data_IF_216959251018
#
_entry.id   IF_216959251018
#
_cell.length_a   1.000
_cell.length_b   1.000
_cell.length_c   1.000
_cell.angle_alpha   90.00
_cell.angle_beta   90.00
_cell.angle_gamma   90.00
#
_symmetry.space_group_name_H-M   'P 1'
#
loop_
_entity.id
_entity.type
_entity.pdbx_description
1 polymer ?
#
# COMPACT_ATOMS: atom_id res chain seq x y z
N UNK A 1 -22.92 6.22 10.10
CA UNK A 1 -21.59 6.39 9.48
C UNK A 1 -20.75 5.98 9.82
N UNK A 2 -19.54 4.93 9.27
CA UNK A 2 -18.48 5.04 9.88
C UNK A 2 -17.41 5.97 10.62
N UNK A 3 -17.48 7.14 10.14
CA UNK A 3 -17.17 8.40 10.89
C UNK A 3 -17.78 8.64 11.77
N UNK A 4 -18.98 8.83 12.35
CA UNK A 4 -19.62 8.92 13.59
C UNK A 4 -19.51 8.10 14.26
N UNK A 5 -18.81 6.90 14.15
CA UNK A 5 -19.01 5.49 14.71
C UNK A 5 -17.37 5.89 15.79
N UNK A 6 -16.17 6.20 14.56
CA UNK A 6 -14.92 6.09 14.91
C UNK A 6 -14.72 7.69 15.51
N UNK A 7 -15.01 8.60 15.23
CA UNK A 7 -14.78 10.02 15.19
C UNK A 7 -13.43 9.96 14.92
N UNK A 8 -12.56 10.63 15.87
CA UNK A 8 -10.89 10.93 15.93
C UNK A 8 -10.55 10.15 15.13
N UNK A 9 -10.84 8.60 15.54
CA UNK A 9 -9.93 7.46 15.39
C UNK A 9 -10.16 6.75 13.77
N UNK A 10 -10.96 7.82 13.33
CA UNK A 10 -11.13 7.31 11.57
C UNK A 10 -10.21 7.11 10.73
N UNK A 11 -8.97 8.03 11.04
CA UNK A 11 -7.70 8.04 10.94
C UNK A 11 -6.34 6.49 10.66
N UNK A 12 -7.09 5.99 11.58
CA UNK A 12 -6.70 4.88 11.91
C UNK A 12 -7.36 3.77 10.90
N UNK A 13 -8.35 3.81 10.10
CA UNK A 13 -9.50 2.70 9.80
C UNK A 13 -9.87 3.42 8.90
N UNK A 14 -9.92 4.30 7.87
CA UNK A 14 -10.63 4.77 7.15
C UNK A 14 -11.63 4.22 6.07
N UNK A 15 -12.46 4.58 5.78
CA UNK A 15 -13.65 3.90 5.16
C UNK A 15 -14.30 4.67 3.58
N UNK A 16 -13.56 4.35 2.67
CA UNK A 16 -13.77 5.33 1.25
C UNK A 16 -14.30 4.69 0.24
N UNK A 17 -14.69 5.04 -1.20
CA UNK A 17 -15.29 4.45 -1.95
C UNK A 17 -14.61 4.30 -3.15
N UNK A 18 -13.51 3.74 -2.84
CA UNK A 18 -12.55 3.52 -3.71
C UNK A 18 -12.01 2.11 -4.29
N UNK A 19 -11.41 1.77 -5.38
CA UNK A 19 -11.11 0.33 -5.47
C UNK A 19 -10.57 -0.79 -4.62
N UNK A 20 -9.90 -0.48 -3.74
CA UNK A 20 -9.49 -1.27 -2.10
C UNK A 20 -10.26 -0.74 -1.36
N UNK A 21 -10.49 -1.09 -0.36
CA UNK A 21 -10.71 -1.37 1.45
C UNK A 21 -9.76 -1.46 1.95
N UNK A 22 -9.77 -0.84 3.39
CA UNK A 22 -8.78 -0.53 4.10
C UNK A 22 -9.06 -2.19 4.95
N UNK A 23 -7.96 -3.14 5.01
CA UNK A 23 -7.80 -4.31 6.09
C UNK A 23 -7.14 -4.08 7.22
N UNK A 24 -6.07 -3.49 7.44
CA UNK A 24 -5.16 -3.40 8.56
C UNK A 24 -3.82 -2.41 8.51
N UNK A 25 -3.45 -1.80 9.64
CA UNK A 25 -2.54 -0.61 9.11
C UNK A 25 -1.91 -1.30 10.61
N UNK A 26 -0.52 -1.50 10.67
CA UNK A 26 0.75 -1.44 11.71
C UNK A 26 1.55 -0.59 11.62
N UNK A 27 1.77 0.40 12.50
CA UNK A 27 2.44 1.48 13.27
C UNK A 27 3.76 1.27 12.52
N UNK A 28 4.33 2.31 11.34
CA UNK A 28 5.58 1.95 10.80
C UNK A 28 6.07 0.82 10.33
N UNK A 29 5.21 -0.25 10.06
CA UNK A 29 5.73 -1.53 9.53
C UNK A 29 4.86 -1.82 8.29
N UNK A 30 3.53 -1.84 8.19
CA UNK A 30 2.79 -1.79 7.05
C UNK A 30 1.30 -0.97 6.98
N UNK A 31 0.98 -1.02 5.85
CA UNK A 31 -0.49 -0.58 5.06
C UNK A 31 -0.94 -1.78 4.24
N UNK A 32 -2.12 -2.27 4.82
CA UNK A 32 -2.65 -3.71 4.00
C UNK A 32 -4.30 -2.95 3.12
N UNK A 33 -4.12 -2.66 2.37
CA UNK A 33 -5.38 -3.26 1.50
C UNK A 33 -6.14 -3.98 0.41
N UNK A 34 -7.27 -4.20 0.28
CA UNK A 34 -7.58 -5.36 -0.03
C UNK A 34 -9.15 -4.90 -1.43
N UNK A 35 -9.16 -5.72 -2.03
CA UNK A 35 -10.14 -5.26 -3.63
C UNK A 35 -11.38 -4.96 -3.03
N UNK A 36 -11.94 -3.82 -3.22
CA UNK A 36 -13.71 -3.92 -2.87
C UNK A 36 -14.37 -4.19 -3.95
N UNK A 37 -14.75 -5.58 -4.06
CA UNK A 37 -16.02 -6.07 -4.98
C UNK A 37 -17.42 -5.16 -5.23
N UNK A 38 -17.43 -4.29 -4.04
CA UNK A 38 -18.68 -3.16 -4.45
C UNK A 38 -18.12 -1.79 -5.01
N UNK A 39 -17.44 -1.60 -5.29
CA UNK A 39 -16.45 -0.83 -6.34
C UNK A 39 -17.47 -0.63 -7.58
N UNK A 40 -17.61 0.55 -7.81
CA UNK A 40 -18.15 0.20 -9.91
C UNK A 40 -17.76 -0.33 -10.94
N UNK A 41 -16.34 -0.08 -11.30
CA UNK A 41 -15.68 -0.75 -12.09
C UNK A 41 -14.57 -1.81 -11.30
N UNK A 42 -15.02 -2.65 -10.74
CA UNK A 42 -14.06 -3.68 -9.57
C UNK A 42 -13.58 -5.01 -10.86
N UNK A 43 -14.13 -4.96 -11.65
CA UNK A 43 -14.10 -6.44 -12.69
C UNK A 43 -12.50 -5.51 -13.37
N UNK A 44 -12.26 -4.23 -13.40
CA UNK A 44 -10.96 -3.82 -14.37
C UNK A 44 -10.08 -3.19 -12.94
N UNK A 45 -10.08 -4.04 -12.04
CA UNK A 45 -8.98 -4.30 -11.03
C UNK A 45 -8.18 -5.65 -11.00
N UNK A 46 -7.35 -5.56 -11.15
CA UNK A 46 -6.79 -6.83 -11.19
C UNK A 46 -5.84 -7.36 -10.03
N UNK A 47 -5.38 -6.26 -9.28
CA UNK A 47 -4.59 -6.64 -7.97
C UNK A 47 -5.98 -7.23 -6.99
N UNK A 48 -5.49 -8.40 -6.25
CA UNK A 48 -6.56 -8.89 -5.30
C UNK A 48 -6.07 -8.14 -3.85
N UNK A 49 -4.94 -7.10 -3.79
CA UNK A 49 -4.28 -6.57 -2.18
C UNK A 49 -3.34 -5.70 -3.10
N UNK A 50 -2.86 -4.78 -1.78
CA UNK A 50 -1.37 -3.93 -2.21
C UNK A 50 -1.16 -4.09 -0.72
N UNK A 51 0.18 -3.90 -0.39
CA UNK A 51 0.84 -3.82 1.06
C UNK A 51 1.60 -3.07 0.71
N UNK A 52 1.06 -1.86 1.04
CA UNK A 52 2.13 -0.59 1.13
C UNK A 52 3.49 -0.87 2.79
N UNK A 53 4.56 -1.50 2.73
CA UNK A 53 5.77 -1.91 3.33
C UNK A 53 6.25 -0.11 4.01
N UNK A 54 6.45 0.39 4.42
CA UNK A 54 7.21 1.92 5.42
C UNK A 54 8.59 1.16 5.07
N UNK A 55 9.50 1.78 4.40
CA UNK A 55 10.76 1.54 4.22
C UNK A 55 11.62 3.52 4.00
N UNK A 56 11.95 3.63 4.87
CA UNK A 56 12.73 4.98 4.88
C UNK A 56 13.85 5.18 4.28
N UNK A 57 14.66 3.89 4.60
CA UNK A 57 16.30 3.59 4.05
C UNK A 57 15.57 3.37 2.16
N UNK A 58 16.60 4.28 1.45
CA UNK A 58 16.62 3.91 0.19
C UNK A 58 17.45 2.68 -0.55
N UNK A 59 18.55 1.79 0.81
CA UNK A 59 19.15 1.15 0.35
C UNK A 59 18.36 -0.59 0.36
N UNK A 60 18.22 -0.02 1.65
CA UNK A 60 16.83 -1.03 1.92
C UNK A 60 15.91 -1.32 0.93
N UNK A 61 15.45 -0.06 0.38
CA UNK A 61 14.07 -0.18 -0.91
C UNK A 61 14.69 -0.80 -2.26
N UNK A 62 15.88 -0.57 -2.35
CA UNK A 62 16.71 -1.28 -3.73
C UNK A 62 16.79 -2.22 -3.73
N UNK A 63 17.24 -3.23 -2.47
CA UNK A 63 17.63 -4.33 -2.27
C UNK A 63 16.68 -5.00 -2.04
N UNK A 64 14.95 -4.70 -1.50
CA UNK A 64 13.94 -5.57 -1.59
C UNK A 64 13.26 -5.57 -2.72
N UNK A 65 13.70 -4.32 -3.56
CA UNK A 65 13.33 -4.67 -5.01
C UNK A 65 13.34 -5.42 -6.35
N UNK A 66 15.36 -5.73 -5.88
CA UNK A 66 15.83 -6.77 -6.54
C UNK A 66 15.88 -7.82 -6.01
N UNK A 67 15.53 -8.23 -4.50
CA UNK A 67 14.98 -9.43 -4.36
C UNK A 67 13.72 -10.14 -4.47
N UNK A 68 12.63 -9.13 -4.78
CA UNK A 68 11.21 -9.41 -5.47
C UNK A 68 10.57 -9.24 -4.67
N UNK A 69 10.72 -9.27 -3.32
CA UNK A 69 9.97 -8.85 -1.86
C UNK A 69 9.34 -7.43 -1.88
N UNK A 70 9.13 -6.33 -2.81
CA UNK A 70 8.46 -5.36 -3.01
C UNK A 70 8.51 -5.31 -5.16
N UNK A 71 7.87 -5.30 -5.38
CA UNK A 71 7.34 -5.41 -7.19
C UNK A 71 7.53 -3.63 -7.46
N UNK A 72 7.41 -2.92 -6.46
CA UNK A 72 6.62 -1.33 -6.87
C UNK A 72 7.68 -0.49 -5.52
N UNK A 73 8.51 0.63 -5.89
CA UNK A 73 9.40 1.59 -5.19
C UNK A 73 8.63 2.75 -5.16
N UNK A 74 8.15 4.32 -4.42
CA UNK A 74 7.73 5.00 -4.56
C UNK A 74 9.42 6.09 -5.47
N UNK A 75 10.15 5.61 -4.67
CA UNK A 75 11.23 6.50 -4.87
C UNK A 75 12.54 5.12 -4.89
N UNK A 76 13.79 5.76 -5.88
CA UNK A 76 14.97 5.11 -5.99
C UNK A 76 15.78 5.68 -6.13
N UNK A 77 17.23 5.39 -5.99
CA UNK A 77 18.76 6.51 -6.10
C UNK A 77 19.10 6.28 -6.74
N UNK A 78 19.13 7.60 -7.62
CA UNK A 78 19.76 7.66 -8.79
C UNK A 78 21.01 7.20 -9.34
N UNK A 79 21.26 6.14 -8.24
CA UNK A 79 23.03 5.56 -8.22
C UNK A 79 23.07 4.07 -7.97
N UNK A 80 21.71 3.76 -7.51
CA UNK A 80 21.21 2.66 -7.86
C UNK A 80 19.99 1.67 -8.81
N UNK A 81 19.78 2.50 -9.83
CA UNK A 81 18.94 2.62 -11.20
C UNK A 81 19.58 1.32 -11.84
N UNK A 82 20.92 1.25 -12.10
CA UNK A 82 21.29 0.35 -13.27
C UNK A 82 21.90 -1.15 -12.38
N UNK A 83 21.38 -0.94 -11.06
CA UNK A 83 21.61 -2.24 -10.24
C UNK A 83 20.16 -2.59 -9.95
N UNK A 84 19.31 -2.12 -10.45
CA UNK A 84 18.12 -2.66 -10.60
C UNK A 84 17.81 -3.65 -12.15
N UNK A 85 18.51 -3.35 -12.91
CA UNK A 85 18.26 -4.37 -14.61
C UNK A 85 18.69 -5.84 -14.51
#
# INVERSE_FOLDING_TARGET
AALEEKGDNFGDSPVCVGPFKFEKRVAQTLIKVVRDPNYYDADKIHLDSITYRIMTDANIRAANIRSGDVQVADTISPQDVDALN
#
